data_IF_927225845708
#
_entry.id   IF_927225845708
#
_cell.length_a   1.000
_cell.length_b   1.000
_cell.length_c   1.000
_cell.angle_alpha   90.00
_cell.angle_beta   90.00
_cell.angle_gamma   90.00
#
_symmetry.space_group_name_H-M   'P 1'
#
loop_
_entity.id
_entity.type
_entity.pdbx_description
1 polymer ?
#
# COMPACT_ATOMS: atom_id res chain seq x y z
N UNK A 1 14.86 -14.49 -22.88
CA UNK A 1 14.43 -16.01 -23.25
C UNK A 1 15.25 -16.93 -22.19
N UNK A 2 14.79 -17.97 -22.47
CA UNK A 2 15.32 -19.66 -21.49
C UNK A 2 16.49 -20.08 -22.62
N UNK A 3 17.23 -20.13 -21.86
CA UNK A 3 18.77 -21.09 -22.55
C UNK A 3 18.20 -22.38 -23.15
N UNK A 4 18.96 -22.83 -24.22
CA UNK A 4 18.82 -24.11 -24.71
C UNK A 4 19.31 -25.57 -23.86
N UNK A 5 20.39 -24.71 -23.01
CA UNK A 5 20.78 -25.61 -21.74
C UNK A 5 19.96 -25.64 -20.46
N UNK A 6 19.21 -25.25 -20.24
CA UNK A 6 18.14 -24.91 -18.97
C UNK A 6 17.25 -26.13 -18.79
N UNK A 7 17.84 -26.90 -17.37
CA UNK A 7 17.02 -28.23 -16.97
C UNK A 7 15.88 -28.34 -16.36
N UNK A 8 16.36 -26.95 -15.55
CA UNK A 8 14.42 -26.65 -14.62
C UNK A 8 14.56 -25.30 -14.62
N UNK A 9 13.09 -25.08 -14.96
CA UNK A 9 12.38 -23.57 -13.88
C UNK A 9 11.67 -23.39 -13.28
N UNK A 10 11.89 -22.97 -11.80
CA UNK A 10 10.56 -22.75 -10.88
C UNK A 10 10.19 -21.40 -10.87
N UNK A 11 9.21 -21.39 -11.24
CA UNK A 11 8.71 -19.81 -11.35
C UNK A 11 7.32 -19.99 -10.30
N UNK A 12 7.28 -18.83 -10.02
CA UNK A 12 5.63 -18.55 -9.02
C UNK A 12 5.48 -17.09 -9.37
N UNK A 13 3.96 -16.71 -8.70
CA UNK A 13 3.65 -15.26 -9.28
C UNK A 13 2.28 -15.28 -8.25
N UNK A 14 2.36 -14.64 -7.92
CA UNK A 14 1.23 -13.83 -6.84
C UNK A 14 0.48 -12.96 -6.89
N UNK A 15 -0.79 -12.62 -7.37
CA UNK A 15 -1.45 -11.32 -7.58
C UNK A 15 -2.21 -11.19 -6.35
N UNK A 16 -2.72 -10.13 -5.04
CA UNK A 16 -3.90 -9.64 -4.74
C UNK A 16 -4.44 -8.54 -4.70
N UNK A 17 -5.71 -8.54 -5.11
CA UNK A 17 -6.41 -7.02 -5.21
C UNK A 17 -7.86 -7.57 -4.64
N UNK A 18 -7.53 -7.10 -3.07
CA UNK A 18 -8.84 -6.92 -2.09
C UNK A 18 -9.79 -6.35 -2.19
N UNK A 19 -11.17 -6.44 -1.77
CA UNK A 19 -11.74 -5.59 -1.61
C UNK A 19 -11.92 -5.21 -0.17
N UNK A 20 -11.46 -3.79 0.49
CA UNK A 20 -11.53 -3.11 1.74
C UNK A 20 -12.75 -3.72 2.60
N UNK A 21 -13.27 -4.16 3.46
CA UNK A 21 -14.85 -3.99 4.33
C UNK A 21 -15.01 -2.78 4.24
N UNK A 22 -14.50 -2.01 4.76
CA UNK A 22 -14.86 -0.59 4.69
C UNK A 22 -14.13 0.29 3.77
N UNK A 23 -14.49 0.46 2.35
CA UNK A 23 -14.24 0.98 1.10
C UNK A 23 -13.99 2.94 1.58
N UNK A 24 -12.75 3.51 0.73
CA UNK A 24 -12.92 4.80 0.54
C UNK A 24 -13.91 5.43 -0.31
N UNK A 25 -14.21 6.56 -0.16
CA UNK A 25 -15.07 7.09 -0.88
C UNK A 25 -14.09 8.20 -2.11
N UNK A 26 -14.48 7.51 -3.45
CA UNK A 26 -13.67 8.20 -4.38
C UNK A 26 -13.51 9.49 -4.45
N UNK A 27 -15.25 9.92 -4.50
CA UNK A 27 -15.08 11.20 -4.29
C UNK A 27 -14.11 12.53 -3.34
N UNK A 28 -13.44 11.57 -2.05
CA UNK A 28 -12.47 12.62 -0.86
C UNK A 28 -11.53 11.98 -1.41
N UNK A 29 -10.80 11.29 -2.90
CA UNK A 29 -9.44 10.97 -3.12
C UNK A 29 -9.12 12.39 -3.70
N UNK A 30 -7.90 12.96 -2.97
CA UNK A 30 -7.35 14.35 -3.58
C UNK A 30 -6.17 14.55 -3.83
N UNK A 31 -5.62 15.47 -4.61
CA UNK A 31 -3.78 15.44 -4.54
C UNK A 31 -3.49 16.14 -3.44
N UNK A 32 -2.63 15.06 -2.72
CA UNK A 32 -1.54 16.09 -1.67
C UNK A 32 -0.10 15.27 -2.06
N UNK A 33 0.66 16.38 -1.02
CA UNK A 33 2.17 16.14 -1.64
C UNK A 33 2.43 14.88 -0.84
N UNK A 34 3.19 14.12 -1.32
CA UNK A 34 3.90 12.72 -1.36
C UNK A 34 5.65 12.49 -1.08
N UNK A 35 6.52 12.91 0.26
CA UNK A 35 7.74 13.13 0.46
C UNK A 35 8.37 12.19 0.45
N UNK A 36 9.26 11.57 -1.00
CA UNK A 36 10.32 10.67 -1.31
C UNK A 36 11.53 10.70 -0.26
N UNK A 37 12.14 10.01 -0.03
CA UNK A 37 13.50 9.53 0.58
C UNK A 37 14.89 10.32 0.59
N UNK A 38 14.53 11.16 -1.41
CA UNK A 38 15.10 11.66 -1.70
C UNK A 38 15.22 13.48 -1.33
N UNK A 39 14.16 13.74 -0.48
CA UNK A 39 14.11 15.37 0.09
C UNK A 39 12.96 15.83 -1.27
N UNK A 40 12.53 14.72 -2.34
CA UNK A 40 11.56 15.65 -3.56
C UNK A 40 10.27 15.51 -2.94
N UNK A 41 9.15 16.41 -3.72
CA UNK A 41 8.02 15.58 -3.25
C UNK A 41 6.93 15.73 -4.86
N UNK A 42 6.14 14.72 -4.60
CA UNK A 42 5.20 14.84 -5.91
C UNK A 42 3.79 15.09 -5.52
N UNK A 43 2.76 15.57 -6.13
CA UNK A 43 1.30 15.84 -5.90
C UNK A 43 0.77 14.04 -6.30
N UNK A 44 0.01 13.61 -5.55
CA UNK A 44 -0.54 12.15 -5.50
C UNK A 44 -1.95 12.26 -5.37
N UNK A 45 -3.07 11.07 -6.24
CA UNK A 45 -4.20 11.03 -5.44
C UNK A 45 -4.36 10.33 -4.12
N UNK A 46 -4.37 10.87 -3.11
CA UNK A 46 -5.10 10.30 -1.81
C UNK A 46 -5.99 10.28 -1.42
N UNK A 47 -6.23 8.60 -1.10
CA UNK A 47 -7.48 8.42 -0.49
C UNK A 47 -7.86 8.85 0.72
N UNK A 48 -9.08 8.96 1.39
CA UNK A 48 -9.20 9.89 2.14
C UNK A 48 -10.77 8.90 3.00
N UNK A 49 -10.65 8.61 4.24
CA UNK A 49 -11.65 8.77 5.37
C UNK A 49 -11.28 8.63 6.63
N UNK A 50 -12.42 9.12 7.52
CA UNK A 50 -12.73 9.78 8.84
C UNK A 50 -13.54 9.00 9.63
N UNK A 51 -13.34 7.96 10.30
CA UNK A 51 -13.71 6.67 11.14
C UNK A 51 -12.73 6.09 12.23
N UNK A 52 -13.45 5.55 13.12
CA UNK A 52 -12.65 4.64 13.82
C UNK A 52 -11.84 3.41 13.34
N UNK A 53 -10.37 3.48 13.88
CA UNK A 53 -9.55 2.40 13.57
C UNK A 53 -9.01 2.33 14.49
N UNK A 54 -8.62 1.02 14.38
CA UNK A 54 -7.55 0.26 15.27
C UNK A 54 -6.14 0.59 14.51
N UNK A 55 -5.34 1.71 15.85
CA UNK A 55 -4.21 2.42 15.55
C UNK A 55 -3.33 2.13 16.86
N UNK A 56 -2.06 2.51 16.68
CA UNK A 56 -1.60 2.93 18.11
C UNK A 56 0.04 3.59 17.27
N UNK A 57 0.25 3.49 18.22
CA UNK A 57 2.35 4.01 18.28
C UNK A 57 3.18 2.72 18.46
N UNK A 58 4.36 2.74 17.91
CA UNK A 58 5.47 2.07 17.78
C UNK A 58 6.62 2.71 18.18
N UNK A 59 6.89 2.64 19.38
CA UNK A 59 8.28 3.76 19.64
C UNK A 59 9.26 3.58 19.55
N UNK A 60 9.40 2.07 19.72
CA UNK A 60 10.73 1.14 19.17
C UNK A 60 11.75 1.31 18.70
N UNK A 61 10.30 1.82 17.26
CA UNK A 61 10.32 1.78 16.17
C UNK A 61 10.31 3.06 15.44
N UNK A 62 9.67 3.99 16.51
CA UNK A 62 9.55 5.23 15.76
C UNK A 62 8.22 5.38 14.45
N UNK A 63 7.13 4.56 15.03
CA UNK A 63 6.49 4.38 13.71
C UNK A 63 4.73 4.57 14.58
N UNK A 64 4.10 4.79 13.63
CA UNK A 64 2.23 4.20 13.84
C UNK A 64 1.83 3.44 12.65
N UNK A 65 0.82 2.49 13.41
CA UNK A 65 0.12 1.74 12.68
C UNK A 65 -1.58 2.20 12.97
N UNK A 66 -1.77 1.82 11.66
CA UNK A 66 -3.45 1.67 11.45
C UNK A 66 -3.99 0.17 10.76
N UNK A 67 -4.75 -0.16 10.96
CA UNK A 67 -5.41 -1.61 10.38
C UNK A 67 -6.41 -1.04 9.35
N UNK A 68 -6.53 -1.45 8.24
CA UNK A 68 -7.03 -1.74 7.12
C UNK A 68 -7.33 -2.84 6.59
N UNK A 69 -8.87 -3.74 7.28
CA UNK A 69 -9.68 -5.18 6.77
C UNK A 69 -9.82 -5.22 5.27
N UNK A 70 -9.39 -5.99 4.82
CA UNK A 70 -10.02 -6.78 3.95
C UNK A 70 -11.45 -7.53 3.95
N UNK A 71 -12.53 -7.76 3.08
CA UNK A 71 -13.79 -8.93 2.88
C UNK A 71 -13.16 -9.92 3.35
#
# INVERSE_FOLDING_TARGET
DISSATTAVLVNAAFFKGRWSTPFEKRETRNKLFHYEDGTTQNLPTMHAQRHFNYGLLDDVNAKFAELNYQ
#
